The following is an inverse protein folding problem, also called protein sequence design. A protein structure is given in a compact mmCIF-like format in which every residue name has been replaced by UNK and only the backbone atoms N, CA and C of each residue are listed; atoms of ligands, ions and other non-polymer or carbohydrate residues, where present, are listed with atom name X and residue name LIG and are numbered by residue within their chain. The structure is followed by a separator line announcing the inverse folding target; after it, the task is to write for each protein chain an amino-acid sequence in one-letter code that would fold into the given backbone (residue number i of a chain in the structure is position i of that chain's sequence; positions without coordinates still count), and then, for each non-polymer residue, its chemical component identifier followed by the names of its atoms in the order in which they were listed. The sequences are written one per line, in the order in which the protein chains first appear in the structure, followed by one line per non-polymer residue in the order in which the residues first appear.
data_IF_755929460545
#
_entry.id   IF_755929460545
#
_cell.length_a   1.000
_cell.length_b   1.000
_cell.length_c   1.000
_cell.angle_alpha   90.00
_cell.angle_beta   90.00
_cell.angle_gamma   90.00
#
_symmetry.space_group_name_H-M   'P 1'
#
loop_
_entity.id
_entity.type
_entity.pdbx_description
1 polymer ?
#
# COMPACT_ATOMS: atom_id res chain seq x y z
N UNK A 1 31.60 -12.99 35.72
CA UNK A 1 29.83 -13.17 35.09
C UNK A 1 30.38 -14.56 33.70
N UNK A 2 29.79 -15.82 33.58
CA UNK A 2 30.03 -16.43 32.77
C UNK A 2 30.13 -15.46 31.32
N UNK A 3 30.70 -16.14 30.14
CA UNK A 3 30.60 -15.90 28.82
C UNK A 3 29.19 -15.83 27.94
N UNK A 4 28.75 -16.65 28.13
CA UNK A 4 27.39 -17.56 28.02
C UNK A 4 26.23 -16.40 28.30
N UNK A 5 26.62 -16.05 29.73
CA UNK A 5 25.47 -15.38 30.86
C UNK A 5 25.64 -13.50 29.70
N UNK A 6 26.67 -13.25 29.52
CA UNK A 6 27.05 -12.57 28.63
C UNK A 6 26.76 -12.24 27.40
N UNK A 7 26.89 -13.65 26.74
CA UNK A 7 26.10 -13.17 25.10
C UNK A 7 24.83 -13.35 25.26
N UNK A 8 23.93 -13.86 26.25
CA UNK A 8 22.38 -13.58 26.30
C UNK A 8 21.87 -12.56 26.32
N UNK A 9 22.80 -11.98 27.88
CA UNK A 9 22.39 -10.61 27.78
C UNK A 9 22.28 -9.70 26.90
N UNK A 10 23.12 -9.58 25.57
CA UNK A 10 23.60 -9.08 24.90
C UNK A 10 22.62 -9.33 23.65
N UNK A 11 22.23 -10.30 23.39
CA UNK A 11 21.10 -10.84 22.98
C UNK A 11 20.11 -10.26 23.16
N UNK A 12 19.36 -10.39 24.29
CA UNK A 12 18.19 -9.69 25.14
C UNK A 12 18.07 -8.38 24.39
N UNK A 13 19.23 -7.28 24.84
CA UNK A 13 19.48 -6.03 24.78
C UNK A 13 19.28 -5.61 23.12
N UNK A 14 19.76 -6.00 22.65
CA UNK A 14 19.61 -6.08 20.70
C UNK A 14 18.35 -6.04 20.29
N UNK A 15 17.72 -7.56 20.70
CA UNK A 15 16.59 -8.12 20.13
C UNK A 15 15.69 -6.92 20.92
N UNK A 16 15.30 -6.58 21.91
CA UNK A 16 14.87 -5.68 22.37
C UNK A 16 15.12 -4.07 21.78
N UNK A 17 15.62 -3.95 21.42
CA UNK A 17 16.43 -2.80 20.73
C UNK A 17 15.75 -2.58 19.37
N UNK A 18 15.62 -4.17 18.65
CA UNK A 18 15.13 -4.35 17.32
C UNK A 18 13.69 -4.27 17.19
N UNK A 19 13.47 -4.77 18.72
CA UNK A 19 11.46 -4.71 18.84
C UNK A 19 10.63 -3.77 19.33
N UNK A 20 11.84 -3.18 19.44
CA UNK A 20 11.30 -1.40 19.82
C UNK A 20 11.62 -0.19 19.04
N UNK A 21 12.41 -0.73 17.96
CA UNK A 21 12.42 0.22 16.56
C UNK A 21 11.24 -0.71 16.06
N UNK A 22 10.92 -1.51 15.14
CA UNK A 22 10.24 -2.10 13.78
C UNK A 22 8.53 -2.10 14.95
N UNK A 23 8.62 -2.54 16.04
CA UNK A 23 7.27 -2.91 16.47
C UNK A 23 6.47 -1.84 16.77
N UNK A 24 7.63 -0.60 17.68
CA UNK A 24 7.25 0.77 17.71
C UNK A 24 6.68 1.47 16.87
N UNK A 25 7.39 0.89 15.60
CA UNK A 25 7.36 1.78 14.35
C UNK A 25 5.87 1.66 13.53
N UNK A 26 5.85 -0.27 13.34
CA UNK A 26 4.33 -0.77 13.30
C UNK A 26 3.30 -0.45 13.63
N UNK A 27 3.15 -0.39 15.48
CA UNK A 27 2.12 0.44 15.84
C UNK A 27 1.47 1.38 15.67
N UNK A 28 2.85 2.09 15.70
CA UNK A 28 2.13 3.49 14.98
C UNK A 28 1.47 3.39 13.66
N UNK A 29 2.34 3.09 12.74
CA UNK A 29 1.36 3.07 11.72
C UNK A 29 0.05 2.36 11.27
N UNK A 30 -0.32 1.52 12.24
CA UNK A 30 -1.35 0.67 12.32
C UNK A 30 -2.45 2.28 12.88
N UNK A 31 -1.99 2.80 13.89
CA UNK A 31 -3.19 3.68 15.11
C UNK A 31 -3.21 4.80 13.86
N UNK A 32 -1.99 5.17 12.65
CA UNK A 32 -2.00 6.52 12.16
C UNK A 32 -3.19 6.19 10.67
N UNK A 33 -3.03 4.64 10.47
CA UNK A 33 -3.69 4.38 9.37
C UNK A 33 -5.40 4.02 9.83
N UNK A 34 -5.73 3.38 11.34
CA UNK A 34 -7.24 3.58 11.27
C UNK A 34 -7.85 5.19 11.83
N UNK A 35 -7.18 5.87 12.40
CA UNK A 35 -7.21 7.27 12.25
C UNK A 35 -7.83 8.09 11.46
N UNK A 36 -6.54 7.71 9.91
CA UNK A 36 -7.03 7.91 8.73
C UNK A 36 -8.35 7.45 7.88
N UNK A 37 -8.97 5.87 8.28
CA UNK A 37 -9.82 5.37 7.67
C UNK A 37 -10.81 6.06 8.62
N UNK A 38 -10.95 6.59 9.62
CA UNK A 38 -12.54 7.19 10.09
C UNK A 38 -12.54 9.20 9.81
N UNK A 39 -11.52 9.54 8.99
CA UNK A 39 -11.44 10.96 8.20
C UNK A 39 -12.93 10.71 7.44
N UNK A 40 -13.49 11.70 7.23
CA UNK A 40 -14.34 12.49 6.75
C UNK A 40 -13.98 12.86 5.36
N UNK A 41 -14.07 12.81 4.28
CA UNK A 41 -13.42 13.43 3.18
C UNK A 41 -14.91 14.26 2.59
N UNK A 42 -14.93 15.05 2.01
CA UNK A 42 -16.28 15.87 1.17
C UNK A 42 -15.75 15.07 0.02
N UNK A 43 -17.25 14.74 -0.46
CA UNK A 43 -17.31 14.08 -1.65
C UNK A 43 -17.69 15.09 -2.97
N UNK A 44 -17.40 16.86 -2.37
CA UNK A 44 -17.13 17.62 -2.94
C UNK A 44 -16.01 17.89 -3.44
N UNK A 45 -14.70 17.82 -2.63
CA UNK A 45 -13.82 17.44 -3.03
C UNK A 45 -12.78 16.67 -4.05
N UNK A 46 -14.00 15.89 -4.33
CA UNK A 46 -13.67 14.44 -5.67
C UNK A 46 -13.73 15.27 -6.82
N UNK A 47 -14.75 16.06 -6.94
CA UNK A 47 -15.86 16.16 -7.76
C UNK A 47 -14.55 16.75 -9.17
N UNK A 48 -14.74 16.64 -10.32
CA UNK A 48 -14.20 16.83 -11.48
C UNK A 48 -14.08 18.75 -11.58
N UNK A 49 -13.03 19.02 -11.45
CA UNK A 49 -12.89 20.82 -11.45
C UNK A 49 -12.33 20.68 -12.86
N UNK A 50 -13.02 22.38 -13.85
CA UNK A 50 -12.67 22.50 -15.42
C UNK A 50 -11.17 22.97 -14.72
N UNK A 51 -10.74 23.34 -14.24
CA UNK A 51 -9.05 23.25 -13.91
C UNK A 51 -8.54 23.28 -12.56
N UNK A 52 -7.64 22.44 -12.34
CA UNK A 52 -7.02 21.50 -11.27
C UNK A 52 -7.01 20.12 -11.22
N UNK A 53 -6.01 20.16 -9.84
CA UNK A 53 -6.01 18.85 -9.81
C UNK A 53 -6.46 17.97 -8.50
N UNK A 54 -6.81 16.80 -8.05
CA UNK A 54 -7.27 16.51 -6.79
C UNK A 54 -6.10 15.27 -6.63
N UNK A 55 -5.61 15.51 -5.51
CA UNK A 55 -4.54 15.00 -4.90
C UNK A 55 -5.10 14.65 -3.67
N UNK A 56 -5.07 13.15 -3.67
CA UNK A 56 -5.13 12.04 -2.30
C UNK A 56 -3.80 11.53 -2.24
N UNK A 57 -3.76 11.52 -1.24
CA UNK A 57 -2.68 10.91 0.06
C UNK A 57 -2.69 9.97 1.01
N UNK A 58 -2.10 9.15 0.69
CA UNK A 58 -1.93 7.96 2.13
C UNK A 58 -1.85 9.24 3.18
N UNK A 59 -1.65 8.32 4.31
CA UNK A 59 -0.93 8.66 5.14
C UNK A 59 0.46 8.27 5.54
N UNK A 60 1.43 9.51 5.60
CA UNK A 60 2.97 8.94 5.56
C UNK A 60 3.59 9.34 7.19
N UNK A 61 4.94 8.20 7.44
CA UNK A 61 4.97 8.08 8.80
C UNK A 61 5.81 9.58 9.06
N UNK A 62 5.45 10.12 10.22
CA UNK A 62 6.22 11.10 11.04
C UNK A 62 7.91 10.89 10.81
N UNK A 63 8.76 11.99 10.57
CA UNK A 63 10.39 11.81 10.40
C UNK A 63 10.89 11.07 11.41
N UNK A 64 10.59 11.53 12.80
CA UNK A 64 11.17 11.22 13.80
C UNK A 64 11.01 9.42 14.07
N UNK A 65 9.84 8.89 13.48
CA UNK A 65 9.53 7.19 13.49
C UNK A 65 10.71 6.70 12.52
N UNK A 66 10.76 7.18 11.69
CA UNK A 66 11.47 7.15 10.11
C UNK A 66 13.05 6.95 10.71
N UNK A 67 13.77 7.50 11.71
CA UNK A 67 14.44 7.15 12.08
C UNK A 67 14.88 5.75 13.34
N UNK A 68 13.68 5.88 13.39
CA UNK A 68 13.45 4.28 14.67
C UNK A 68 13.32 3.73 13.83
N UNK A 69 12.45 3.26 12.59
CA UNK A 69 12.47 2.25 11.89
C UNK A 69 14.24 2.15 11.34
N UNK A 70 15.28 3.24 11.15
CA UNK A 70 16.52 2.88 11.22
C UNK A 70 16.90 2.32 11.90
N UNK A 71 17.14 3.20 12.96
CA UNK A 71 17.20 1.89 14.21
C UNK A 71 17.48 0.31 14.70
N UNK A 72 15.81 0.28 14.32
CA UNK A 72 15.13 -1.15 14.81
C UNK A 72 16.08 -2.17 13.10
N UNK A 73 16.10 -1.51 12.07
CA UNK A 73 16.81 -2.13 10.77
C UNK A 73 18.17 -2.36 11.02
N UNK A 74 18.53 -1.69 11.92
CA UNK A 74 20.40 -1.44 12.22
C UNK A 74 20.59 -2.95 13.47
N UNK A 75 19.83 -2.71 13.69
CA UNK A 75 19.83 -4.13 14.90
C UNK A 75 19.16 -5.48 14.54
N UNK A 76 18.73 -5.50 12.92
CA UNK A 76 18.36 -6.75 13.07
C UNK A 76 19.55 -8.05 12.50
N UNK A 77 20.42 -7.80 12.00
CA UNK A 77 21.36 -8.67 11.32
C UNK A 77 22.19 -9.17 12.60
N UNK A 78 23.03 -8.01 13.50
CA UNK A 78 23.21 -8.25 14.95
C UNK A 78 22.64 -8.78 15.60
N UNK A 79 21.31 -9.14 16.06
CA UNK A 79 20.14 -10.13 16.28
C UNK A 79 20.03 -11.36 16.54
N UNK A 80 20.38 -11.35 14.81
CA UNK A 80 20.11 -12.69 14.11
C UNK A 80 21.46 -13.35 14.54
N UNK A 81 22.31 -12.61 14.19
CA UNK A 81 24.24 -13.47 14.45
C UNK A 81 23.81 -13.71 16.20
N UNK A 82 23.83 -12.76 17.16
CA UNK A 82 23.65 -13.03 18.50
C UNK A 82 22.73 -14.43 18.77
N UNK A 83 21.49 -14.44 18.18
CA UNK A 83 20.94 -15.66 18.73
C UNK A 83 21.15 -16.91 18.31
N UNK A 84 22.06 -16.88 17.07
CA UNK A 84 22.68 -18.35 16.79
C UNK A 84 24.02 -18.52 17.87
N UNK A 85 24.56 -17.32 17.51
CA UNK A 85 26.17 -17.74 18.84
C UNK A 85 25.37 -18.43 20.02
N UNK A 86 23.92 -17.60 20.77
CA UNK A 86 23.19 -17.92 22.00
C UNK A 86 23.23 -19.34 22.23
N UNK A 87 22.53 -19.63 20.93
CA UNK A 87 22.19 -21.35 20.48
C UNK A 87 22.81 -22.54 21.03
N UNK A 88 23.93 -22.32 21.44
CA UNK A 88 25.36 -23.19 21.69
C UNK A 88 25.14 -23.55 23.55
N UNK A 89 24.63 -22.57 24.13
CA UNK A 89 24.07 -22.77 25.69
C UNK A 89 22.87 -22.67 25.65
N UNK A 90 21.69 -22.21 25.03
CA UNK A 90 20.08 -21.96 24.68
C UNK A 90 19.66 -22.74 23.95
N UNK A 91 19.71 -24.07 23.13
CA UNK A 91 19.44 -23.99 21.98
C UNK A 91 17.78 -23.85 21.42
N UNK A 92 16.80 -23.46 22.28
CA UNK A 92 15.59 -22.92 22.16
C UNK A 92 15.69 -21.39 21.62
N UNK A 93 16.93 -20.72 22.07
CA UNK A 93 16.61 -19.01 22.00
C UNK A 93 16.79 -18.84 20.08
N UNK A 94 17.47 -19.60 19.71
CA UNK A 94 17.44 -18.84 18.25
C UNK A 94 16.10 -19.67 17.37
N UNK A 95 15.86 -20.50 17.51
CA UNK A 95 14.09 -20.80 16.78
C UNK A 95 13.49 -19.45 17.23
N UNK A 96 13.34 -19.17 18.56
CA UNK A 96 12.20 -18.47 18.80
C UNK A 96 12.48 -16.77 18.60
N UNK A 97 13.74 -16.39 18.24
CA UNK A 97 14.14 -15.23 18.32
C UNK A 97 14.16 -15.21 16.63
N UNK A 98 14.07 -16.26 15.32
CA UNK A 98 13.98 -16.49 14.10
C UNK A 98 12.03 -15.95 13.87
N UNK A 99 11.37 -16.78 14.39
CA UNK A 99 10.10 -16.57 14.67
C UNK A 99 9.51 -15.32 14.81
N UNK A 100 10.15 -14.70 15.69
CA UNK A 100 9.31 -13.67 16.32
C UNK A 100 9.99 -12.35 15.39
N UNK A 101 10.84 -12.40 14.75
CA UNK A 101 11.88 -11.30 13.77
C UNK A 101 10.98 -11.72 12.89
N UNK A 102 10.49 -13.29 12.35
CA UNK A 102 9.47 -12.79 10.79
C UNK A 102 8.83 -13.08 10.89
N UNK A 103 7.70 -12.66 12.21
CA UNK A 103 6.68 -12.29 12.44
C UNK A 103 6.18 -10.62 12.67
N UNK A 104 7.17 -10.24 13.60
CA UNK A 104 7.28 -8.66 13.56
C UNK A 104 7.48 -8.47 12.12
N UNK A 105 8.44 -8.68 11.34
CA UNK A 105 8.84 -8.01 9.83
C UNK A 105 7.04 -8.52 8.96
N UNK A 106 6.61 -9.41 8.85
CA UNK A 106 5.20 -9.57 8.40
C UNK A 106 4.29 -8.51 8.59
N UNK A 107 4.30 -8.03 9.99
CA UNK A 107 3.28 -7.36 10.42
C UNK A 107 3.86 -6.03 10.20
N UNK A 108 5.13 -5.59 10.57
CA UNK A 108 5.59 -4.14 9.99
C UNK A 108 5.25 -4.15 8.33
N UNK A 109 5.95 -5.04 7.13
CA UNK A 109 5.34 -5.13 5.91
C UNK A 109 3.73 -4.85 5.83
N UNK A 110 2.58 -5.21 6.16
CA UNK A 110 1.53 -5.47 6.12
C UNK A 110 1.19 -3.93 6.70
N UNK A 111 1.72 -3.49 7.63
CA UNK A 111 1.64 -1.76 8.08
C UNK A 111 1.96 -0.64 7.41
N UNK A 112 3.19 -1.18 6.86
CA UNK A 112 3.85 -0.40 5.68
C UNK A 112 3.38 -0.38 4.40
N UNK A 113 2.53 -0.96 4.30
CA UNK A 113 2.13 -1.18 2.46
C UNK A 113 1.36 0.06 2.45
N UNK A 114 1.29 0.38 1.39
CA UNK A 114 0.46 2.06 0.98
C UNK A 114 0.67 3.22 1.84
N UNK A 115 1.64 3.06 2.86
CA UNK A 115 2.00 4.61 3.23
C UNK A 115 2.71 5.43 2.88
N UNK A 116 2.34 6.52 2.10
CA UNK A 116 2.73 7.21 1.60
C UNK A 116 2.73 7.43 -0.10
N UNK A 117 1.51 7.04 -0.32
CA UNK A 117 1.21 7.01 -1.77
C UNK A 117 0.20 7.93 -1.86
N UNK A 118 0.60 8.45 -2.99
CA UNK A 118 -0.77 9.25 -3.89
C UNK A 118 -1.37 8.94 -4.64
N UNK A 119 -2.29 9.47 -4.74
CA UNK A 119 -3.35 9.52 -6.22
C UNK A 119 -3.40 10.94 -6.41
N UNK A 120 -2.89 11.66 -7.70
CA UNK A 120 -3.47 12.78 -8.54
C UNK A 120 -3.96 12.96 -9.10
N UNK A 121 -5.61 12.82 -9.22
CA UNK A 121 -6.27 12.90 -10.77
C UNK A 121 -6.51 14.40 -11.29
N UNK A 122 -6.33 14.53 -12.87
CA UNK A 122 -6.00 15.33 -13.53
C UNK A 122 -7.14 15.44 -14.50
N UNK A 123 -7.28 16.13 -15.52
CA UNK A 123 -8.14 16.34 -16.73
C UNK A 123 -7.78 15.25 -17.58
N UNK A 124 -6.17 15.19 -18.09
CA UNK A 124 -6.24 14.30 -18.86
C UNK A 124 -5.81 12.50 -18.51
N UNK A 125 -5.59 12.90 -17.22
CA UNK A 125 -5.69 10.94 -16.44
C UNK A 125 -5.06 11.27 -14.76
N UNK A 126 -4.47 10.37 -14.71
CA UNK A 126 -4.26 9.54 -12.78
C UNK A 126 -2.83 9.55 -13.12
N UNK A 127 -2.42 10.03 -11.66
CA UNK A 127 -0.49 9.63 -11.18
C UNK A 127 -0.89 9.26 -10.11
N UNK A 128 -0.32 7.36 -10.30
CA UNK A 128 -0.34 7.21 -8.98
C UNK A 128 1.59 7.12 -8.67
N UNK A 129 1.90 6.97 -6.98
CA UNK A 129 2.84 7.42 -6.66
C UNK A 129 3.16 9.04 -6.48
N UNK A 130 4.45 9.47 -5.61
CA UNK A 130 4.79 10.39 -5.72
C UNK A 130 6.07 10.41 -6.01
N UNK A 131 6.52 12.01 -6.96
CA UNK A 131 7.87 12.85 -7.29
C UNK A 131 7.85 11.70 -8.19
N UNK A 132 9.08 11.87 -8.80
CA UNK A 132 9.40 11.20 -10.10
C UNK A 132 9.50 9.90 -10.32
N UNK A 133 8.74 9.26 -9.81
CA UNK A 133 8.47 8.04 -10.09
C UNK A 133 7.02 7.74 -10.19
N UNK A 134 6.30 8.31 -9.79
CA UNK A 134 4.84 8.15 -10.73
C UNK A 134 4.45 7.91 -11.88
N UNK A 135 3.92 6.71 -11.66
CA UNK A 135 3.12 6.01 -13.10
C UNK A 135 1.93 7.29 -13.33
N UNK A 136 1.83 7.48 -14.32
CA UNK A 136 1.08 8.34 -15.50
C UNK A 136 0.36 7.53 -15.98
N UNK A 137 -0.67 7.70 -16.44
CA UNK A 137 -2.09 6.87 -17.12
C UNK A 137 -3.07 7.25 -17.37
N UNK A 138 -3.37 8.08 -18.75
CA UNK A 138 -4.06 8.92 -19.42
C UNK A 138 -5.84 7.73 -19.38
N UNK A 139 -7.27 8.95 -19.67
CA UNK A 139 -8.32 8.14 -19.23
C UNK A 139 -8.32 7.42 -20.42
N UNK A 140 -8.22 8.50 -21.48
CA UNK A 140 -8.33 7.37 -22.98
C UNK A 140 -8.19 6.28 -23.17
N UNK A 141 -6.71 6.13 -22.05
CA UNK A 141 -6.16 4.75 -22.42
C UNK A 141 -7.06 3.39 -21.26
N UNK A 142 -8.03 3.78 -20.43
CA UNK A 142 -8.44 3.15 -19.40
C UNK A 142 -9.75 2.48 -19.92
N UNK A 143 -9.55 1.20 -20.34
CA UNK A 143 -11.31 0.22 -20.73
C UNK A 143 -12.19 0.40 -19.44
N UNK A 144 -11.84 0.56 -18.69
CA UNK A 144 -12.52 -0.31 -16.88
C UNK A 144 -12.05 -0.06 -16.17
N UNK A 145 -12.42 -0.01 -15.41
CA UNK A 145 -12.65 0.04 -13.72
C UNK A 145 -13.34 -0.86 -12.81
N UNK A 146 -12.76 -1.80 -11.83
CA UNK A 146 -13.39 -2.59 -10.92
C UNK A 146 -13.35 -2.62 -9.66
N UNK A 147 -13.81 -2.59 -9.27
CA UNK A 147 -13.38 -3.00 -7.31
C UNK A 147 -13.68 -4.41 -7.10
N UNK A 148 -12.30 -4.47 -6.55
CA UNK A 148 -11.83 -6.05 -5.97
C UNK A 148 -11.02 -6.07 -4.15
N UNK A 149 -11.91 -6.73 -4.21
CA UNK A 149 -11.25 -7.17 -2.46
C UNK A 149 -9.85 -8.06 -2.78
N UNK A 150 -8.80 -7.59 -2.04
CA UNK A 150 -7.60 -8.51 -2.36
C UNK A 150 -7.46 -8.91 -0.70
N UNK A 151 -7.51 -10.10 -0.13
CA UNK A 151 -7.35 -11.08 1.14
C UNK A 151 -6.05 -11.69 1.10
N UNK A 152 -5.32 -11.35 2.62
CA UNK A 152 -4.18 -12.34 2.93
C UNK A 152 -3.52 -13.37 2.64
N UNK A 153 -5.41 -14.45 2.82
CA UNK A 153 -4.76 -15.60 2.33
C UNK A 153 -5.85 -15.91 1.74
N UNK A 154 -6.93 -15.24 1.39
CA UNK A 154 -8.18 -15.88 0.18
C UNK A 154 -7.79 -15.92 -1.38
N UNK A 155 -7.17 -14.65 -1.62
CA UNK A 155 -6.62 -14.41 -2.97
C UNK A 155 -7.54 -13.24 -3.30
N UNK A 156 -7.94 -12.97 -4.55
CA UNK A 156 -8.99 -11.74 -4.95
C UNK A 156 -9.83 -12.73 -5.18
N UNK A 157 -10.99 -11.51 -5.05
CA UNK A 157 -12.37 -11.66 -5.10
C UNK A 157 -12.97 -10.37 -5.94
N UNK A 158 -14.04 -10.60 -6.66
CA UNK A 158 -14.79 -9.23 -7.61
C UNK A 158 -15.82 -9.82 -7.12
N UNK A 159 -16.31 -8.88 -5.78
CA UNK A 159 -17.96 -9.00 -5.26
C UNK A 159 -18.71 -7.90 -6.09
N UNK A 160 -19.61 -8.68 -6.07
CA UNK A 160 -20.82 -7.69 -6.80
C UNK A 160 -21.03 -6.14 -6.62
N UNK A 161 -21.78 -5.86 -7.16
CA UNK A 161 -21.62 -4.26 -6.74
C UNK A 161 -23.13 -4.38 -5.14
N UNK A 162 -24.19 -5.00 -4.84
CA UNK A 162 -25.17 -5.10 -4.45
C UNK A 162 -24.75 -5.89 -2.82
N UNK A 163 -23.32 -6.64 -2.94
CA UNK A 163 -22.27 -7.52 -1.70
C UNK A 163 -21.87 -6.03 -1.35
N UNK A 164 -21.25 -5.01 -1.72
CA UNK A 164 -20.56 -4.19 -0.77
C UNK A 164 -21.00 -3.43 0.19
N UNK A 165 -22.04 -3.50 0.72
CA UNK A 165 -22.71 -3.34 1.95
C UNK A 165 -22.09 -4.30 3.06
N UNK A 166 -21.91 -5.16 2.71
CA UNK A 166 -21.42 -6.05 3.65
C UNK A 166 -19.40 -5.84 4.14
N UNK A 167 -19.18 -5.38 5.39
CA UNK A 167 -17.91 -4.50 5.17
C UNK A 167 -16.38 -6.10 4.82
N UNK A 168 -17.35 -7.35 5.05
CA UNK A 168 -16.65 -8.58 5.01
C UNK A 168 -16.04 -8.60 3.21
N UNK A 169 -16.96 -8.46 2.92
CA UNK A 169 -16.75 -8.43 0.76
C UNK A 169 -16.22 -7.31 0.11
N UNK A 170 -16.42 -6.03 1.27
CA UNK A 170 -16.75 -4.97 0.69
C UNK A 170 -14.99 -4.44 -0.44
N UNK A 171 -15.09 -4.04 -1.53
CA UNK A 171 -13.77 -4.09 -2.12
C UNK A 171 -12.63 -3.23 -1.59
N UNK A 172 -11.48 -3.42 -1.78
CA UNK A 172 -10.32 -3.02 -0.75
C UNK A 172 -9.58 -2.12 -1.88
N UNK A 173 -9.61 -2.53 -2.98
CA UNK A 173 -8.88 -2.03 -4.73
C UNK A 173 -9.70 -2.24 -5.30
N UNK A 174 -9.04 -0.86 -6.02
CA UNK A 174 -9.10 -0.73 -8.02
C UNK A 174 -8.45 -1.22 -8.86
N UNK A 175 -9.49 -2.01 -9.79
CA UNK A 175 -8.30 -2.70 -10.40
C UNK A 175 -8.65 -1.55 -12.10
N UNK A 176 -7.39 -1.67 -12.91
CA UNK A 176 -7.97 -1.05 -14.16
C UNK A 176 -7.51 -1.93 -14.94
N UNK A 177 -8.07 -1.42 -16.40
CA UNK A 177 -7.79 -2.11 -17.84
C UNK A 177 -7.30 -0.85 -18.59
N UNK A 178 -6.34 -1.22 -19.13
CA UNK A 178 -5.58 -0.19 -20.40
C UNK A 178 -6.27 -0.89 -22.07
N UNK A 179 -6.42 0.20 -22.77
CA UNK A 179 -6.69 -0.15 -24.09
C UNK A 179 -5.37 -1.01 -24.61
N UNK A 180 -5.60 -2.09 -24.88
CA UNK A 180 -4.07 -2.49 -25.59
C UNK A 180 -3.66 -2.36 -26.97
N UNK A 181 -4.65 -1.69 -27.48
CA UNK A 181 -4.17 -0.86 -28.77
C UNK A 181 -3.58 0.52 -28.64
N UNK A 182 -4.02 1.48 -28.07
CA UNK A 182 -3.49 2.83 -27.24
C UNK A 182 -2.38 2.64 -26.85
N UNK A 183 -1.86 1.43 -25.89
CA UNK A 183 -0.58 1.34 -25.01
C UNK A 183 -0.29 -0.24 -24.85
N UNK A 184 1.07 -0.13 -25.77
CA UNK A 184 1.78 -1.98 -25.38
C UNK A 184 2.04 -1.88 -24.13
N UNK A 185 1.52 -2.55 -23.21
CA UNK A 185 1.77 -3.04 -22.10
C UNK A 185 3.00 -4.41 -21.68
N UNK A 186 3.93 -4.01 -21.74
CA UNK A 186 4.70 -4.98 -20.91
C UNK A 186 4.19 -5.76 -19.76
N UNK A 187 3.69 -6.87 -19.96
CA UNK A 187 3.77 -7.58 -18.46
C UNK A 187 4.47 -7.80 -17.88
N UNK A 188 4.73 -7.23 -16.80
CA UNK A 188 5.30 -7.63 -15.59
C UNK A 188 5.50 -8.91 -15.50
N UNK A 189 6.01 -9.87 -14.95
CA UNK A 189 6.16 -11.63 -14.82
C UNK A 189 5.57 -11.07 -13.40
N UNK A 190 5.43 -10.47 -12.07
CA UNK A 190 4.69 -10.11 -11.12
C UNK A 190 3.20 -10.49 -11.19
N UNK A 191 2.89 -9.87 -12.55
CA UNK A 191 1.27 -9.47 -12.50
C UNK A 191 0.38 -11.05 -13.28
N UNK A 192 1.55 -11.61 -13.78
CA UNK A 192 0.83 -13.42 -13.92
C UNK A 192 1.28 -14.47 -12.60
N UNK A 193 2.49 -13.97 -11.75
CA UNK A 193 1.92 -14.36 -10.98
C UNK A 193 1.47 -14.12 -9.70
N UNK A 194 0.29 -13.27 -9.78
CA UNK A 194 -0.58 -12.76 -8.46
C UNK A 194 -2.15 -12.99 -9.21
N UNK A 195 -2.12 -13.89 -10.21
CA UNK A 195 -3.36 -14.20 -10.56
C UNK A 195 -4.19 -12.90 -11.71
N UNK A 196 -3.26 -11.98 -12.04
CA UNK A 196 -4.05 -10.76 -12.10
C UNK A 196 -3.68 -10.48 -13.75
N UNK A 197 -4.04 -11.76 -14.52
CA UNK A 197 -3.84 -11.75 -15.81
C UNK A 197 -4.84 -10.91 -16.94
N UNK A 198 -5.54 -10.35 -16.04
CA UNK A 198 -7.31 -9.29 -17.34
C UNK A 198 -6.89 -8.10 -16.60
N UNK A 199 -5.99 -7.24 -15.54
CA UNK A 199 -6.00 -6.08 -15.22
C UNK A 199 -4.62 -5.78 -15.27
N UNK A 200 -4.21 -4.24 -15.65
CA UNK A 200 -3.15 -3.70 -16.42
C UNK A 200 -2.16 -3.03 -14.93
N UNK A 201 -3.48 -3.08 -13.97
CA UNK A 201 -3.03 -2.21 -12.89
C UNK A 201 -3.81 -2.16 -11.59
N UNK A 202 -3.37 -1.71 -10.34
CA UNK A 202 -4.04 -1.41 -9.54
C UNK A 202 -3.97 -0.47 -8.47
N UNK A 203 -5.19 0.45 -8.20
CA UNK A 203 -4.98 1.41 -7.29
C UNK A 203 -5.82 0.83 -5.47
N UNK A 204 -5.04 0.94 -4.84
CA UNK A 204 -4.59 0.36 -3.64
C UNK A 204 -5.62 1.45 -2.93
N UNK A 205 -6.96 1.44 -2.08
CA UNK A 205 -7.33 2.61 -1.28
C UNK A 205 -6.91 2.69 0.07
N UNK A 206 -5.64 3.50 -0.05
CA UNK A 206 -4.94 3.84 0.99
C UNK A 206 -5.42 5.75 1.52
N UNK A 207 -6.18 5.87 0.31
CA UNK A 207 -6.74 7.42 0.83
C UNK A 207 -7.71 8.06 1.92
N UNK A 208 -7.90 7.13 2.64
CA UNK A 208 -9.29 7.41 3.46
C UNK A 208 -10.71 7.73 2.99
N UNK A 209 -10.61 7.26 1.33
CA UNK A 209 -11.94 7.25 1.03
C UNK A 209 -12.58 6.03 0.37
N UNK A 210 -14.00 6.05 1.38
CA UNK A 210 -14.44 4.43 1.01
C UNK A 210 -14.38 4.13 -0.83
N UNK A 211 -13.67 2.60 -1.28
CA UNK A 211 -13.46 2.35 -2.49
C UNK A 211 -14.56 2.41 -3.27
N UNK A 212 -16.05 2.60 -2.72
CA UNK A 212 -17.39 2.50 -3.81
C UNK A 212 -17.14 4.12 -4.79
N UNK A 213 -17.15 5.06 -3.62
CA UNK A 213 -16.87 6.20 -3.59
C UNK A 213 -15.58 6.79 -4.41
N UNK A 214 -14.77 5.89 -4.19
CA UNK A 214 -13.05 6.41 -5.00
C UNK A 214 -13.36 5.81 -6.58
N UNK A 215 -14.08 4.55 -6.55
CA UNK A 215 -14.52 3.88 -7.99
C UNK A 215 -15.58 5.29 -8.76
N UNK A 216 -16.54 5.07 -7.99
CA UNK A 216 -17.13 6.15 -8.87
C UNK A 216 -16.60 7.64 -8.80
N UNK A 217 -16.04 8.02 -8.37
CA UNK A 217 -14.92 9.35 -8.69
C UNK A 217 -14.13 9.02 -10.09
N UNK A 218 -13.07 8.05 -10.03
CA UNK A 218 -12.16 7.60 -11.29
C UNK A 218 -13.50 7.55 -12.28
N UNK A 219 -14.28 7.24 -12.41
CA UNK A 219 -15.27 7.00 -13.32
C UNK A 219 -16.13 8.28 -14.14
N UNK A 220 -16.47 9.07 -13.05
CA UNK A 220 -16.79 10.15 -13.54
C UNK A 220 -15.89 10.60 -14.29
N UNK A 221 -14.01 11.25 -13.37
CA UNK A 221 -13.35 11.69 -14.01
C UNK A 221 -12.89 11.47 -15.83
N UNK A 222 -12.82 9.69 -16.07
CA UNK A 222 -12.83 9.31 -17.04
C UNK A 222 -14.03 10.04 -17.79
N UNK A 223 -15.00 9.82 -17.97
CA UNK A 223 -16.51 9.79 -18.75
C UNK A 223 -16.15 11.76 -19.15
N UNK A 224 -15.74 12.77 -18.27
CA UNK A 224 -15.86 13.69 -18.45
C UNK A 224 -14.39 13.95 -19.30
N UNK A 225 -13.46 13.53 -19.16
CA UNK A 225 -11.89 13.34 -20.15
C UNK A 225 -12.49 12.95 -21.78
N UNK A 226 -13.72 11.66 -21.87
CA UNK A 226 -13.67 11.41 -23.09
C UNK A 226 -14.67 12.20 -23.82
N UNK A 227 -15.61 12.55 -23.11
CA UNK A 227 -16.57 14.13 -23.43
C UNK A 227 -15.87 15.29 -23.70
N UNK A 228 -14.60 15.45 -23.63
CA UNK A 228 -14.39 16.67 -23.66
C UNK A 228 -13.44 16.50 -24.87
N UNK A 229 -13.06 14.94 -25.13
CA UNK A 229 -12.37 15.02 -26.60
C UNK A 229 -13.53 14.60 -27.44
N UNK A 230 -14.68 13.93 -27.50
CA UNK A 230 -15.54 13.07 -28.42
C UNK A 230 -16.46 14.58 -28.86
N UNK A 231 -15.48 16.16 -28.67
CA UNK A 231 -16.44 17.35 -28.81
C UNK A 231 -15.62 17.52 -29.81
N UNK A 232 -15.84 17.96 -31.61
CA UNK A 232 -15.05 18.71 -32.02
C UNK A 232 -14.10 19.48 -31.83
N UNK A 233 -13.15 19.95 -32.38
CA UNK A 233 -12.02 21.12 -32.11
C UNK A 233 -12.85 21.83 -32.90
N UNK A 234 -13.86 22.87 -32.75
CA UNK A 234 -14.32 23.91 -33.07
C UNK A 234 -13.22 24.75 -33.57
N UNK A 235 -13.50 24.96 -34.78
CA UNK A 235 -12.67 25.17 -35.98
C UNK A 235 -11.99 26.94 -35.30
N UNK A 236 -10.96 27.18 -35.37
CA UNK A 236 -11.03 28.68 -34.69
C UNK A 236 -11.28 29.75 -35.33
#
# INVERSE_FOLDING_TARGET
MNREAILLVVTIATLTAYVIGIGGTTATAIRIREAWRHRKIDEGELKPRAAGEVVLSAPSLPRGLARLRLVGWLFFVPALVLAVFADRGYPWVSPVVVVLMVALNAFYFTAMQNMGEQLTLTRDGFRLGGGRRAKAVRWIHVTEFTGARIGAFSGMKMPEADEWQDPRVRPNVILYRLNRALTPTHRTLVHGLIGFTYYDGTIRNAFGVPTPLLLRTLRDWQQIALDAEALPLRPA
#
